data_IF_981197635926
#
_entry.id   IF_981197635926
#
_cell.length_a   1.000
_cell.length_b   1.000
_cell.length_c   1.000
_cell.angle_alpha   90.00
_cell.angle_beta   90.00
_cell.angle_gamma   90.00
#
_symmetry.space_group_name_H-M   'P 1'
#
loop_
_entity.id
_entity.type
_entity.pdbx_description
1 polymer ?
#
# COMPACT_ATOMS: atom_id res chain seq x y z
N UNK A 1 22.71 15.80 -18.35
CA UNK A 1 22.06 14.69 -18.47
C UNK A 1 22.90 14.27 -17.32
N UNK A 2 22.46 13.98 -15.97
CA UNK A 2 23.11 13.15 -15.00
C UNK A 2 21.84 12.25 -14.87
N UNK A 3 22.30 11.05 -15.08
CA UNK A 3 21.80 9.70 -14.06
C UNK A 3 21.80 9.86 -13.36
N UNK A 4 20.61 9.65 -12.05
CA UNK A 4 19.75 9.70 -10.96
C UNK A 4 21.06 8.55 -10.40
N UNK A 5 21.81 9.42 -9.10
CA UNK A 5 22.48 8.89 -8.77
C UNK A 5 21.16 7.77 -7.31
N UNK A 6 21.62 6.30 -7.72
CA UNK A 6 20.62 5.56 -6.99
C UNK A 6 20.68 5.77 -5.82
N UNK A 7 19.81 5.93 -5.22
CA UNK A 7 19.69 6.00 -3.52
C UNK A 7 19.68 4.70 -3.35
N UNK A 8 21.38 4.30 -2.84
CA UNK A 8 21.53 2.93 -2.38
C UNK A 8 21.00 3.04 -0.92
N UNK A 9 19.89 2.49 -0.32
CA UNK A 9 19.38 1.89 0.61
C UNK A 9 20.67 1.43 1.25
N UNK A 10 21.14 2.20 2.89
CA UNK A 10 22.34 1.57 3.32
C UNK A 10 21.95 -0.14 3.66
N UNK A 11 22.47 -1.02 3.73
CA UNK A 11 22.32 -2.31 4.67
C UNK A 11 21.45 -2.13 5.97
N UNK A 12 20.47 -2.27 5.91
CA UNK A 12 19.76 -2.76 7.28
C UNK A 12 20.91 -3.03 8.51
N UNK A 13 21.43 -2.29 8.83
CA UNK A 13 22.23 -1.96 9.85
C UNK A 13 21.45 -2.52 11.43
N UNK A 14 21.85 -3.21 11.79
CA UNK A 14 21.41 -4.34 12.90
C UNK A 14 21.79 -3.33 13.99
N UNK A 15 20.55 -2.66 14.24
CA UNK A 15 20.19 -1.92 15.74
C UNK A 15 20.00 -2.85 16.71
N UNK A 16 21.28 -3.58 17.09
CA UNK A 16 21.53 -4.35 18.65
C UNK A 16 21.19 -3.23 19.85
N UNK A 17 20.28 -2.95 19.87
CA UNK A 17 19.98 -2.39 21.69
C UNK A 17 20.06 -3.52 22.45
N UNK A 18 20.72 -3.83 23.46
CA UNK A 18 20.83 -4.50 24.55
C UNK A 18 19.91 -3.66 25.54
N UNK A 19 18.74 -4.27 25.86
CA UNK A 19 17.77 -4.44 27.06
C UNK A 19 17.70 -5.73 27.65
N UNK A 20 17.70 -5.55 29.21
CA UNK A 20 17.32 -6.39 30.17
C UNK A 20 15.94 -7.21 29.79
N UNK A 21 16.51 -8.29 29.48
CA UNK A 21 15.58 -9.84 29.19
C UNK A 21 14.01 -9.82 28.34
N UNK A 22 14.37 -8.86 27.30
CA UNK A 22 13.05 -9.26 26.07
C UNK A 22 13.39 -8.76 24.90
N UNK A 23 14.58 -9.49 24.73
CA UNK A 23 15.03 -9.27 22.77
C UNK A 23 13.92 -9.54 21.54
N UNK A 24 13.19 -8.74 21.32
CA UNK A 24 12.85 -8.53 19.90
C UNK A 24 12.97 -7.22 19.31
N UNK A 25 13.82 -6.97 18.06
CA UNK A 25 14.29 -6.45 17.73
C UNK A 25 13.41 -5.24 16.86
N UNK A 26 11.97 -5.78 17.08
CA UNK A 26 11.04 -5.11 15.96
C UNK A 26 9.91 -4.57 16.85
N UNK A 27 10.14 -4.34 18.11
CA UNK A 27 9.26 -3.45 19.25
C UNK A 27 9.27 -1.90 19.04
N UNK A 28 10.33 -1.48 19.24
CA UNK A 28 10.86 -0.01 18.79
C UNK A 28 9.76 0.68 17.55
N UNK A 29 9.94 0.16 16.53
CA UNK A 29 8.95 0.44 15.50
C UNK A 29 7.47 -0.01 15.31
N UNK A 30 6.99 -0.98 16.07
CA UNK A 30 5.74 -1.31 16.23
C UNK A 30 4.85 0.08 17.75
N UNK A 31 5.96 0.02 18.70
CA UNK A 31 5.88 0.89 19.49
C UNK A 31 5.69 2.43 18.90
N UNK A 32 6.52 2.87 18.08
CA UNK A 32 6.92 4.18 17.14
C UNK A 32 5.35 4.12 16.11
N UNK A 33 5.02 3.14 15.69
CA UNK A 33 3.30 3.30 15.16
C UNK A 33 1.99 3.26 16.22
N UNK A 34 2.75 2.49 17.26
CA UNK A 34 1.73 2.45 18.32
C UNK A 34 1.58 3.78 19.46
N UNK A 35 2.48 4.77 19.49
CA UNK A 35 2.70 5.81 20.22
C UNK A 35 2.28 6.91 18.91
N UNK A 36 2.26 6.68 17.70
CA UNK A 36 2.07 7.47 16.66
C UNK A 36 0.42 7.70 16.30
N UNK A 37 0.08 6.33 16.85
CA UNK A 37 -1.11 5.75 16.72
C UNK A 37 -1.96 5.66 18.00
N UNK A 38 -1.65 5.73 18.94
CA UNK A 38 -2.50 5.79 20.68
C UNK A 38 -2.41 4.68 20.77
N UNK A 39 -3.59 4.13 21.15
CA UNK A 39 -4.43 2.58 22.04
C UNK A 39 -4.53 1.97 20.72
N UNK A 40 -4.50 2.50 19.33
CA UNK A 40 -5.17 1.83 18.69
C UNK A 40 -4.22 0.14 17.82
N UNK A 41 -2.76 0.51 18.31
CA UNK A 41 -2.33 -0.94 17.59
C UNK A 41 -2.46 -1.91 19.27
N UNK A 42 -3.32 -1.02 20.25
CA UNK A 42 -3.47 -1.94 21.48
C UNK A 42 -5.32 -2.60 21.11
N UNK A 43 -6.02 -1.27 20.67
CA UNK A 43 -7.45 -1.85 20.91
C UNK A 43 -7.59 -2.37 18.93
N UNK A 44 -7.56 -2.42 18.20
CA UNK A 44 -7.57 -3.02 16.74
C UNK A 44 -7.16 -4.53 17.24
N UNK A 45 -5.67 -4.56 17.81
CA UNK A 45 -4.91 -5.48 17.31
C UNK A 45 -5.37 -6.69 18.73
N UNK A 46 -5.83 -6.10 19.98
CA UNK A 46 -6.75 -7.00 20.75
C UNK A 46 -8.11 -6.89 20.67
N UNK A 47 -8.57 -6.47 19.39
CA UNK A 47 -9.81 -7.08 19.01
C UNK A 47 -9.61 -8.09 17.84
N UNK A 48 -8.82 -8.39 17.12
CA UNK A 48 -8.68 -9.16 16.05
C UNK A 48 -8.34 -10.53 16.71
N UNK A 49 -8.61 -11.55 16.77
CA UNK A 49 -8.73 -12.80 17.33
C UNK A 49 -7.54 -13.19 16.62
N UNK A 50 -6.90 -12.86 15.44
CA UNK A 50 -5.75 -13.68 14.68
C UNK A 50 -4.48 -13.01 15.51
N UNK A 51 -4.34 -11.71 15.69
CA UNK A 51 -3.11 -11.07 16.58
C UNK A 51 -3.08 -11.34 17.71
N UNK A 52 -3.15 -11.82 18.64
CA UNK A 52 -3.86 -12.56 19.77
C UNK A 52 -3.57 -14.08 19.91
N UNK A 53 -3.88 -14.59 18.35
CA UNK A 53 -3.32 -15.98 18.45
C UNK A 53 -1.94 -16.12 18.04
N UNK A 54 -1.26 -15.40 17.55
CA UNK A 54 -0.06 -15.30 17.10
C UNK A 54 1.40 -14.75 17.81
N UNK A 55 0.37 -13.74 19.08
CA UNK A 55 1.16 -13.53 20.01
C UNK A 55 1.09 -14.86 21.00
N UNK A 56 -0.23 -15.43 21.32
CA UNK A 56 0.30 -16.58 21.87
C UNK A 56 0.92 -17.77 21.56
N UNK A 57 1.03 -18.07 20.32
CA UNK A 57 1.87 -18.89 19.47
C UNK A 57 3.21 -18.61 19.79
N UNK A 58 3.22 -17.54 19.89
CA UNK A 58 5.14 -16.90 19.83
C UNK A 58 5.42 -16.92 21.20
N UNK A 59 4.53 -16.91 22.52
CA UNK A 59 5.13 -16.96 23.48
C UNK A 59 5.25 -18.24 23.76
N UNK A 60 4.31 -19.24 23.42
CA UNK A 60 4.22 -21.01 23.65
C UNK A 60 5.98 -21.09 22.94
N UNK A 61 6.64 -21.02 21.89
CA UNK A 61 7.34 -21.13 21.05
C UNK A 61 8.29 -20.56 21.77
N UNK A 62 8.52 -19.38 22.51
CA UNK A 62 9.47 -18.70 23.27
C UNK A 62 9.63 -19.75 24.36
N UNK A 63 9.09 -20.62 25.19
CA UNK A 63 8.85 -21.27 26.11
C UNK A 63 9.15 -22.42 25.67
N UNK A 64 9.67 -22.86 24.79
CA UNK A 64 10.72 -24.09 24.21
C UNK A 64 11.46 -24.03 23.30
N UNK A 65 12.45 -22.66 23.86
CA UNK A 65 13.61 -22.02 23.43
C UNK A 65 13.79 -22.00 21.98
N UNK A 66 12.92 -20.93 21.12
CA UNK A 66 12.39 -20.64 19.47
C UNK A 66 12.37 -19.20 19.86
N UNK A 67 12.79 -18.89 18.76
CA UNK A 67 12.90 -17.69 18.33
C UNK A 67 11.96 -17.23 17.56
N UNK A 68 10.53 -16.94 17.60
CA UNK A 68 9.57 -16.18 16.47
C UNK A 68 9.50 -14.97 16.48
N UNK A 69 9.58 -14.68 14.95
CA UNK A 69 8.95 -13.21 15.11
C UNK A 69 7.65 -13.20 14.55
N UNK A 70 7.15 -11.97 14.85
CA UNK A 70 5.67 -11.87 14.65
C UNK A 70 5.90 -10.75 13.21
N UNK A 71 4.52 -10.90 12.85
CA UNK A 71 4.32 -9.79 11.54
C UNK A 71 3.22 -9.45 11.85
N UNK A 72 2.99 -7.92 11.58
CA UNK A 72 1.15 -7.71 11.96
C UNK A 72 0.80 -7.93 10.47
N UNK A 73 -0.88 -7.62 10.11
CA UNK A 73 -1.49 -7.86 9.03
C UNK A 73 -1.47 -6.85 8.08
N UNK A 74 -0.80 -7.77 6.91
CA UNK A 74 -0.31 -6.01 5.50
C UNK A 74 1.07 -6.32 5.80
N UNK A 75 1.69 -6.86 6.93
CA UNK A 75 2.77 -6.28 7.57
C UNK A 75 3.33 -4.57 7.58
N UNK A 76 2.15 -4.36 7.93
CA UNK A 76 2.06 -2.90 8.44
C UNK A 76 2.86 -2.77 9.63
N UNK A 77 4.30 -2.33 9.42
CA UNK A 77 5.17 -2.17 10.83
C UNK A 77 6.21 -1.08 9.81
N UNK A 78 6.92 -0.49 10.37
CA UNK A 78 7.87 0.73 10.09
C UNK A 78 9.24 0.01 9.10
N UNK A 79 9.66 -1.08 9.84
CA UNK A 79 10.65 -1.81 8.78
C UNK A 79 10.58 -2.34 7.21
N UNK A 80 9.12 -1.88 6.78
CA UNK A 80 8.37 -2.69 5.99
C UNK A 80 8.28 -1.23 5.05
N UNK A 81 8.13 -0.21 5.42
CA UNK A 81 8.24 1.38 4.70
C UNK A 81 9.30 1.18 3.61
N UNK A 82 10.55 0.73 4.11
CA UNK A 82 11.87 1.37 2.89
C UNK A 82 11.72 0.24 1.86
N UNK A 83 11.32 -0.82 1.88
CA UNK A 83 10.74 -2.00 1.11
C UNK A 83 9.69 -1.34 0.28
N UNK A 84 8.79 -0.52 0.81
CA UNK A 84 7.54 -1.10 -0.30
C UNK A 84 7.51 0.43 -0.42
N UNK A 85 8.36 1.66 -0.46
CA UNK A 85 8.83 2.71 -0.68
C UNK A 85 9.15 2.48 -2.61
N UNK A 86 10.27 1.50 -2.55
CA UNK A 86 11.01 1.37 -3.56
C UNK A 86 9.55 0.94 -4.73
N UNK A 87 8.67 0.79 -4.50
CA UNK A 87 7.35 0.72 -5.75
C UNK A 87 6.77 2.39 -5.72
N UNK A 88 6.85 3.28 -5.48
CA UNK A 88 6.72 4.73 -5.79
C UNK A 88 8.33 4.72 -6.50
N UNK A 89 9.43 4.61 -6.20
CA UNK A 89 11.01 5.03 -7.31
C UNK A 89 10.48 4.32 -8.43
N UNK A 90 10.10 2.75 -8.06
CA UNK A 90 9.70 2.50 -9.74
C UNK A 90 8.67 2.66 -10.65
N UNK A 91 7.78 3.04 -10.07
CA UNK A 91 6.60 3.59 -10.53
C UNK A 91 7.41 5.19 -11.45
N UNK A 92 8.08 6.31 -10.87
CA UNK A 92 8.54 7.58 -10.89
C UNK A 92 9.77 7.14 -12.01
N UNK A 93 10.16 6.10 -12.23
CA UNK A 93 11.00 5.71 -12.78
C UNK A 93 11.01 4.89 -14.64
N UNK A 94 9.64 4.26 -14.40
CA UNK A 94 9.02 4.11 -15.33
C UNK A 94 7.99 4.98 -16.41
N UNK A 95 7.66 6.08 -15.24
CA UNK A 95 7.05 7.15 -15.76
C UNK A 95 7.96 8.14 -16.90
N UNK A 96 9.13 8.06 -15.93
CA UNK A 96 10.43 9.18 -16.84
C UNK A 96 10.87 8.25 -17.88
N UNK A 97 11.42 6.53 -18.04
CA UNK A 97 11.22 6.62 -19.02
C UNK A 97 9.88 6.49 -20.24
N UNK A 98 9.14 6.50 -20.18
CA UNK A 98 8.17 6.43 -21.28
C UNK A 98 7.62 8.21 -21.57
N UNK A 99 7.81 8.60 -20.46
CA UNK A 99 7.39 10.36 -20.94
C UNK A 99 7.88 10.99 -21.96
N UNK A 100 8.54 10.61 -22.65
CA UNK A 100 8.55 11.10 -24.53
C UNK A 100 7.32 10.60 -25.06
N UNK A 101 6.56 9.14 -24.52
CA UNK A 101 5.36 8.55 -25.15
C UNK A 101 3.78 8.64 -24.49
N UNK A 102 4.11 9.26 -23.48
CA UNK A 102 3.03 9.54 -22.76
C UNK A 102 2.73 10.55 -22.14
N UNK A 103 1.06 11.10 -22.33
CA UNK A 103 0.72 12.25 -22.18
C UNK A 103 0.98 12.76 -20.53
N UNK A 104 1.73 14.04 -20.71
CA UNK A 104 1.85 14.29 -18.89
C UNK A 104 0.94 15.42 -18.84
N UNK A 105 0.67 15.78 -17.31
CA UNK A 105 1.51 14.97 -16.07
C UNK A 105 0.30 13.55 -15.81
N UNK A 106 1.56 12.81 -15.13
CA UNK A 106 0.44 11.08 -15.05
C UNK A 106 0.23 11.23 -13.39
N UNK A 107 -1.03 10.77 -13.32
CA UNK A 107 -2.12 10.19 -12.42
C UNK A 107 -1.76 9.24 -11.82
N UNK A 108 -1.20 8.65 -10.77
CA UNK A 108 -0.72 7.30 -10.05
C UNK A 108 -2.02 6.96 -9.20
N UNK A 109 -2.40 5.48 -9.73
CA UNK A 109 -3.93 5.19 -8.94
C UNK A 109 -2.88 3.88 -8.18
N UNK A 110 -3.32 3.44 -6.86
CA UNK A 110 -3.17 2.37 -5.85
C UNK A 110 -4.53 1.85 -5.63
N UNK A 111 -4.22 0.78 -4.46
CA UNK A 111 -5.28 0.25 -3.89
C UNK A 111 -4.49 -0.19 -2.48
N UNK A 112 -4.89 0.37 -1.43
CA UNK A 112 -5.39 0.18 0.14
C UNK A 112 -6.01 -0.64 0.86
N UNK A 113 -4.98 -1.72 1.17
CA UNK A 113 -5.66 -2.60 2.31
C UNK A 113 -5.56 -2.34 3.76
N UNK A 114 -4.70 -2.20 4.49
CA UNK A 114 -4.08 -1.80 5.73
C UNK A 114 -3.26 -0.37 5.45
N UNK A 115 -2.83 0.10 4.00
CA UNK A 115 -2.54 1.38 3.49
C UNK A 115 -1.16 1.75 3.71
N UNK A 116 -0.45 0.37 4.55
CA UNK A 116 1.36 1.23 4.60
C UNK A 116 1.78 1.03 2.95
N UNK A 117 1.32 0.48 2.15
CA UNK A 117 2.07 -0.09 1.10
C UNK A 117 2.08 0.99 0.06
N UNK A 118 0.84 1.49 0.39
CA UNK A 118 0.44 2.77 -0.26
C UNK A 118 0.94 4.06 -0.60
N UNK A 119 1.18 4.27 1.21
CA UNK A 119 1.57 5.32 1.89
C UNK A 119 2.83 5.33 1.97
N UNK A 120 3.86 3.86 1.92
CA UNK A 120 5.05 4.33 1.13
C UNK A 120 5.24 4.37 -0.06
N UNK A 121 4.54 3.57 -1.11
CA UNK A 121 4.44 4.31 -2.24
C UNK A 121 4.78 5.62 -2.73
N UNK A 122 3.38 6.18 -2.07
CA UNK A 122 3.33 7.62 -2.39
C UNK A 122 4.47 8.02 -1.82
N UNK A 123 4.92 8.14 -0.76
CA UNK A 123 6.19 8.59 -0.04
C UNK A 123 7.40 7.98 -0.93
N UNK A 124 7.71 7.48 -1.68
CA UNK A 124 8.61 7.03 -2.80
C UNK A 124 8.51 7.70 -4.13
N UNK A 125 7.28 7.96 -4.71
CA UNK A 125 7.13 8.82 -5.27
C UNK A 125 7.38 10.32 -4.63
N UNK A 126 7.38 10.76 -4.39
CA UNK A 126 7.11 12.10 -3.53
C UNK A 126 8.37 12.73 -3.70
N UNK A 127 9.25 11.40 -2.92
CA UNK A 127 10.84 11.53 -2.75
C UNK A 127 11.45 11.93 -4.55
N UNK A 128 11.20 11.02 -5.31
CA UNK A 128 11.83 10.61 -6.88
C UNK A 128 11.39 12.46 -7.51
N UNK A 129 9.87 12.98 -6.88
CA UNK A 129 9.50 14.30 -7.44
C UNK A 129 10.64 15.41 -6.91
N UNK A 130 11.69 15.63 -6.28
CA UNK A 130 12.56 16.36 -5.13
C UNK A 130 13.74 16.91 -6.65
N UNK A 131 13.63 15.88 -7.62
CA UNK A 131 14.61 16.72 -8.08
C UNK A 131 13.85 17.14 -9.70
N UNK A 132 12.44 16.52 -9.90
CA UNK A 132 12.06 17.09 -11.10
C UNK A 132 10.22 17.70 -10.87
N UNK A 133 10.71 19.17 -11.04
CA UNK A 133 9.48 20.14 -10.64
C UNK A 133 8.08 19.96 -10.63
N UNK A 134 7.93 18.41 -10.65
CA UNK A 134 6.16 18.07 -10.70
C UNK A 134 5.59 17.72 -12.05
N UNK A 135 6.34 17.94 -13.12
CA UNK A 135 6.36 17.41 -14.51
C UNK A 135 5.93 15.83 -14.95
N UNK A 136 6.25 15.51 -13.72
CA UNK A 136 6.02 13.35 -14.78
C UNK A 136 4.91 12.98 -13.99
N UNK A 137 4.59 13.69 -12.58
CA UNK A 137 3.54 13.28 -11.71
C UNK A 137 3.02 13.91 -11.16
N UNK A 138 1.54 14.25 -11.34
CA UNK A 138 0.39 15.54 -11.16
C UNK A 138 -0.30 15.09 -9.54
N UNK A 139 -0.46 13.96 -9.35
CA UNK A 139 -0.98 13.30 -8.30
C UNK A 139 -1.62 11.74 -7.86
N UNK A 140 -1.77 11.67 -6.68
CA UNK A 140 -2.18 9.99 -6.18
C UNK A 140 -3.44 10.34 -6.07
N UNK A 141 -3.87 8.80 -6.39
CA UNK A 141 -5.11 8.02 -6.01
C UNK A 141 -5.22 7.09 -5.72
N UNK A 142 -5.79 6.76 -3.83
CA UNK A 142 -5.53 5.23 -3.48
C UNK A 142 -7.14 5.10 -3.17
N UNK A 143 -7.38 3.92 -3.14
CA UNK A 143 -8.79 3.25 -3.67
C UNK A 143 -8.49 2.60 -1.99
N UNK A 144 -9.36 3.46 -1.21
CA UNK A 144 -9.19 2.58 0.45
C UNK A 144 -9.97 1.39 0.53
N UNK A 145 -10.21 0.27 0.64
CA UNK A 145 -10.83 -0.93 0.51
C UNK A 145 -10.95 -1.75 1.71
N UNK A 146 -10.58 -0.98 3.01
CA UNK A 146 -10.85 -1.81 4.00
C UNK A 146 -11.69 -0.45 5.29
N UNK A 147 -11.42 0.78 4.65
CA UNK A 147 -11.96 2.21 5.59
C UNK A 147 -10.67 2.60 6.23
N UNK A 148 -9.49 2.81 5.86
CA UNK A 148 -8.21 3.36 6.78
C UNK A 148 -8.63 4.54 6.81
N UNK A 149 -9.40 5.15 5.54
CA UNK A 149 -9.54 6.90 6.14
C UNK A 149 -10.46 7.70 6.57
N UNK A 150 -11.66 6.80 7.03
CA UNK A 150 -12.48 6.78 8.21
C UNK A 150 -11.82 6.70 9.69
N UNK A 151 -11.38 5.93 9.28
CA UNK A 151 -10.67 5.85 10.63
C UNK A 151 -9.26 6.84 11.33
N UNK A 152 -9.03 7.30 10.30
CA UNK A 152 -7.73 8.61 10.15
C UNK A 152 -6.40 8.10 10.37
N UNK A 153 -6.23 6.39 9.82
CA UNK A 153 -5.29 5.90 10.12
C UNK A 153 -4.13 6.19 8.84
N UNK A 154 -4.79 6.74 7.26
CA UNK A 154 -3.94 6.85 6.30
C UNK A 154 -3.63 8.62 6.50
N UNK A 155 -3.85 9.12 7.35
CA UNK A 155 -2.44 10.23 7.53
C UNK A 155 -1.57 10.18 8.37
N UNK A 156 -2.00 9.24 9.12
CA UNK A 156 -0.56 9.00 10.17
C UNK A 156 0.35 7.55 9.47
N UNK A 157 0.06 7.27 8.41
CA UNK A 157 1.06 6.20 7.60
C UNK A 157 1.40 6.96 7.00
N UNK A 158 0.92 7.46 5.79
CA UNK A 158 1.50 8.58 4.85
C UNK A 158 2.40 9.80 5.82
N UNK A 159 2.07 9.94 6.69
CA UNK A 159 3.07 10.83 7.89
C UNK A 159 4.08 9.87 8.13
N UNK A 160 4.11 8.88 8.66
CA UNK A 160 5.64 7.88 8.74
C UNK A 160 6.10 7.51 7.82
N UNK A 161 5.35 7.03 6.43
CA UNK A 161 6.34 7.01 5.59
C UNK A 161 7.16 7.81 4.60
N UNK A 162 6.50 9.21 4.59
CA UNK A 162 7.19 10.25 4.57
C UNK A 162 8.38 10.57 5.42
N UNK A 163 8.32 10.34 6.47
CA UNK A 163 9.14 10.63 7.51
C UNK A 163 10.43 9.50 7.48
N UNK A 164 10.26 8.61 7.52
CA UNK A 164 10.85 7.30 7.18
C UNK A 164 11.35 7.51 5.71
N UNK A 165 11.18 7.49 4.88
CA UNK A 165 11.70 8.27 3.38
C UNK A 165 12.59 9.23 3.55
N UNK A 166 11.99 10.46 4.39
CA UNK A 166 12.95 11.70 4.23
C UNK A 166 14.68 11.08 5.25
N UNK A 167 14.51 10.49 6.09
CA UNK A 167 15.42 10.84 7.32
C UNK A 167 16.02 8.98 6.22
N UNK A 168 15.78 8.13 5.48
CA UNK A 168 16.82 7.37 4.33
C UNK A 168 17.23 8.07 3.11
N UNK A 169 16.88 9.16 2.63
CA UNK A 169 17.64 10.21 1.75
C UNK A 169 18.25 10.92 2.53
N UNK A 170 18.17 11.00 3.91
CA UNK A 170 19.10 12.49 4.51
C UNK A 170 18.64 14.20 4.40
N UNK A 171 17.23 14.17 4.38
CA UNK A 171 16.62 14.96 3.57
C UNK A 171 15.24 15.45 4.93
N UNK A 172 15.27 16.82 5.03
CA UNK A 172 13.81 17.31 6.06
C UNK A 172 12.64 16.57 5.87
N UNK A 173 12.48 17.23 4.63
CA UNK A 173 11.20 16.38 4.01
C UNK A 173 10.74 15.81 2.48
N UNK A 174 9.76 15.13 2.29
CA UNK A 174 9.73 14.81 0.75
C UNK A 174 8.69 15.78 0.35
N UNK A 175 8.31 15.83 -1.12
CA UNK A 175 7.47 17.05 -1.81
C UNK A 175 6.27 16.55 -1.19
N UNK A 176 5.54 16.85 -1.09
CA UNK A 176 4.22 16.52 -0.62
C UNK A 176 3.21 16.91 -2.35
N UNK A 177 2.67 15.43 -2.67
CA UNK A 177 1.81 15.32 -4.09
C UNK A 177 0.45 15.25 -3.22
N UNK A 178 -0.70 16.03 -4.52
CA UNK A 178 -1.76 15.70 -4.28
C UNK A 178 -2.12 14.09 -3.90
N UNK A 179 -2.69 13.55 -2.53
CA UNK A 179 -3.26 12.39 -2.76
C UNK A 179 -4.46 12.62 -2.62
N UNK A 180 -5.67 12.11 -3.07
CA UNK A 180 -6.83 11.64 -2.65
C UNK A 180 -7.32 10.31 -2.38
N UNK A 181 -7.20 10.11 -1.17
CA UNK A 181 -8.03 8.69 -0.47
C UNK A 181 -9.45 8.76 -1.00
N UNK A 182 -9.81 7.19 -1.68
CA UNK A 182 -11.13 7.56 -2.57
C UNK A 182 -11.57 6.01 -2.01
N UNK A 183 -13.34 6.16 -1.55
CA UNK A 183 -13.62 4.49 -1.16
C UNK A 183 -14.14 4.38 -2.10
N UNK A 184 -14.14 2.94 -2.13
CA UNK A 184 -15.13 1.98 -3.35
C UNK A 184 -16.43 2.48 -3.67
N UNK A 185 -16.59 2.74 -5.09
CA UNK A 185 -17.64 3.28 -5.43
C UNK A 185 -19.15 2.17 -5.40
N UNK A 186 -18.54 1.20 -4.82
CA UNK A 186 -19.61 -0.11 -4.51
C UNK A 186 -18.93 -0.85 -3.99
N UNK A 187 -19.72 -2.05 -3.30
CA UNK A 187 -18.83 -3.01 -1.97
C UNK A 187 -17.81 -2.01 -1.03
N UNK A 188 -18.53 -1.32 -0.50
CA UNK A 188 -17.66 -0.86 0.38
C UNK A 188 -16.97 -1.16 1.55
N UNK A 189 -17.28 -2.27 2.29
CA UNK A 189 -16.98 -3.22 3.17
C UNK A 189 -16.00 -3.68 2.76
N UNK A 190 -14.54 -4.31 3.34
CA UNK A 190 -13.95 -5.27 3.44
C UNK A 190 -14.04 -6.63 2.78
N UNK A 191 -13.95 -7.67 1.96
CA UNK A 191 -14.32 -8.90 1.41
C UNK A 191 -15.66 -8.92 0.90
N UNK A 192 -16.25 -7.32 0.86
CA UNK A 192 -18.05 -7.45 0.65
C UNK A 192 -17.66 -7.78 -1.26
N UNK A 193 -18.25 -8.48 -2.09
CA UNK A 193 -18.62 -8.35 -3.50
C UNK A 193 -20.50 -8.44 -3.91
N UNK A 194 -20.20 -8.15 -5.05
CA UNK A 194 -21.68 -7.84 -5.66
C UNK A 194 -21.51 -8.19 -7.13
N UNK A 195 -22.58 -7.80 -7.95
CA UNK A 195 -22.97 -7.89 -9.02
C UNK A 195 -21.93 -6.76 -10.53
N UNK A 196 -22.02 -5.77 -9.24
CA UNK A 196 -21.08 -4.79 -10.51
C UNK A 196 -19.83 -5.39 -10.35
N UNK A 197 -18.92 -5.87 -9.68
CA UNK A 197 -17.88 -5.69 -9.41
C UNK A 197 -17.49 -7.65 -10.29
N UNK A 198 -18.43 -8.70 -10.64
CA UNK A 198 -18.12 -9.26 -11.23
C UNK A 198 -18.25 -9.18 -12.66
N UNK A 199 -19.33 -8.16 -12.96
CA UNK A 199 -18.75 -7.48 -13.99
C UNK A 199 -17.84 -6.74 -14.85
N UNK A 200 -17.18 -5.89 -13.28
CA UNK A 200 -16.55 -5.57 -13.70
C UNK A 200 -15.01 -6.65 -13.85
N UNK A 201 -14.95 -7.20 -13.16
CA UNK A 201 -13.84 -8.80 -13.73
C UNK A 201 -14.08 -8.96 -14.59
N UNK A 202 -14.82 -9.47 -15.18
CA UNK A 202 -15.64 -9.94 -16.72
C UNK A 202 -14.79 -9.25 -17.54
N UNK A 203 -14.73 -7.81 -17.51
CA UNK A 203 -14.93 -6.40 -18.06
C UNK A 203 -13.40 -6.69 -18.65
N UNK A 204 -12.60 -6.48 -16.60
CA UNK A 204 -11.19 -6.05 -17.06
C UNK A 204 -10.53 -7.28 -17.75
N UNK A 205 -10.71 -9.09 -17.70
CA UNK A 205 -10.48 -10.08 -18.28
C UNK A 205 -10.64 -9.83 -19.76
N UNK A 206 -11.89 -9.34 -20.43
CA UNK A 206 -12.12 -9.61 -21.94
C UNK A 206 -11.73 -8.18 -22.77
N UNK A 207 -11.52 -7.65 -22.27
CA UNK A 207 -11.16 -6.13 -22.63
C UNK A 207 -9.93 -6.11 -22.88
N UNK A 208 -9.08 -6.59 -21.82
CA UNK A 208 -7.32 -6.38 -21.27
C UNK A 208 -6.98 -7.52 -20.77
N UNK A 209 -7.62 -8.54 -21.13
CA UNK A 209 -6.41 -10.03 -20.77
C UNK A 209 -6.45 -10.14 -19.22
N UNK A 210 -6.80 -8.70 -18.27
CA UNK A 210 -6.32 -9.08 -17.06
C UNK A 210 -7.18 -9.85 -16.19
N UNK A 211 -6.72 -10.68 -15.52
CA UNK A 211 -7.37 -11.78 -14.43
C UNK A 211 -7.13 -10.69 -12.88
N UNK A 212 -8.58 -10.61 -12.38
CA UNK A 212 -8.04 -10.00 -11.20
C UNK A 212 -8.94 -10.30 -10.01
N UNK A 213 -9.00 -10.12 -8.69
CA UNK A 213 -9.89 -10.38 -7.83
C UNK A 213 -11.00 -9.90 -7.24
N UNK A 214 -11.97 -10.39 -7.08
CA UNK A 214 -13.25 -9.13 -6.88
C UNK A 214 -12.62 -8.72 -5.22
N UNK A 215 -12.10 -8.55 -4.65
CA UNK A 215 -11.35 -7.69 -3.43
C UNK A 215 -11.24 -7.05 -3.49
N UNK A 216 -9.85 -6.70 -4.28
CA UNK A 216 -9.02 -5.56 -4.48
C UNK A 216 -9.17 -4.88 -5.76
N UNK A 217 -8.76 -5.86 -6.99
CA UNK A 217 -8.05 -5.39 -8.44
C UNK A 217 -9.54 -4.97 -8.79
N UNK A 218 -10.84 -6.04 -9.00
CA UNK A 218 -12.32 -5.15 -9.73
C UNK A 218 -12.60 -4.07 -8.84
N UNK A 219 -12.35 -4.09 -7.94
CA UNK A 219 -13.00 -2.84 -6.72
C UNK A 219 -12.03 -1.68 -6.98
N UNK A 220 -10.57 -1.15 -6.91
CA UNK A 220 -9.87 -0.45 -7.01
C UNK A 220 -10.32 -0.01 -9.00
N UNK A 221 -10.64 -1.09 -9.84
CA UNK A 221 -10.45 -0.84 -11.24
C UNK A 221 -11.88 0.08 -11.77
N UNK A 222 -13.32 -0.87 -10.69
CA UNK A 222 -14.34 -0.03 -11.18
C UNK A 222 -14.40 1.16 -9.69
N UNK A 223 -13.69 1.65 -9.32
CA UNK A 223 -13.02 2.72 -8.48
C UNK A 223 -12.68 4.14 -9.12
N UNK A 224 -11.99 3.61 -9.63
CA UNK A 224 -11.02 4.28 -10.65
C UNK A 224 -11.83 4.76 -11.64
N UNK A 225 -12.82 3.77 -12.55
CA UNK A 225 -13.55 4.35 -13.42
C UNK A 225 -14.70 5.11 -13.38
N UNK A 226 -15.17 4.97 -12.19
CA UNK A 226 -16.40 5.92 -11.96
C UNK A 226 -15.81 6.78 -11.20
N UNK A 227 -15.15 7.17 -10.77
CA UNK A 227 -14.78 8.05 -9.75
C UNK A 227 -13.60 8.92 -9.42
N UNK A 228 -12.25 8.25 -10.14
CA UNK A 228 -11.35 8.55 -10.34
C UNK A 228 -11.02 9.51 -12.17
N UNK A 229 -10.94 8.54 -12.75
CA UNK A 229 -11.01 9.10 -14.39
C UNK A 229 -11.51 10.30 -14.44
N UNK A 230 -12.68 10.65 -14.13
CA UNK A 230 -13.63 11.48 -13.96
C UNK A 230 -13.37 13.45 -13.89
N UNK A 231 -12.44 12.50 -12.72
CA UNK A 231 -11.99 13.81 -11.72
C UNK A 231 -10.56 14.42 -12.55
N UNK A 232 -9.76 13.40 -13.56
CA UNK A 232 -8.46 13.19 -14.07
C UNK A 232 -8.61 14.55 -15.65
N UNK A 233 -8.84 15.48 -15.63
CA UNK A 233 -8.65 16.62 -16.65
C UNK A 233 -7.95 16.76 -17.73
N UNK A 234 -6.45 16.19 -17.49
CA UNK A 234 -5.76 15.92 -18.29
C UNK A 234 -4.44 14.68 -18.39
N UNK A 235 -3.68 14.37 -18.66
CA UNK A 235 -2.31 13.40 -18.84
C UNK A 235 -2.72 12.15 -18.53
N UNK A 236 -2.54 11.14 -18.71
CA UNK A 236 -2.17 9.78 -18.37
C UNK A 236 -2.67 8.97 -17.15
N UNK A 237 -2.93 7.85 -16.80
CA UNK A 237 -3.04 7.74 -15.69
C UNK A 237 -2.58 6.49 -15.54
N UNK A 238 -1.81 6.30 -14.78
CA UNK A 238 -1.48 4.73 -14.12
C UNK A 238 -1.92 3.94 -13.05
N UNK A 239 -2.31 2.87 -13.69
CA UNK A 239 -3.03 2.04 -12.11
C UNK A 239 -1.84 1.32 -11.87
N UNK A 240 -1.60 0.77 -10.36
CA UNK A 240 -0.77 0.16 -9.80
C UNK A 240 -1.60 -1.37 -8.83
N UNK A 241 -1.91 -2.47 -9.83
CA UNK A 241 -2.03 -3.62 -8.87
C UNK A 241 -1.47 -4.10 -8.16
N UNK A 242 -1.88 -3.97 -6.77
CA UNK A 242 -1.24 -4.72 -5.56
C UNK A 242 -0.70 -6.66 -5.88
N UNK A 243 -1.87 -6.54 -6.92
CA UNK A 243 -2.05 -8.23 -7.55
C UNK A 243 -3.21 -8.89 -6.62
N UNK A 244 -3.45 -10.36 -5.88
CA UNK A 244 -4.41 -10.73 -5.24
C UNK A 244 -4.95 -12.05 -6.70
N UNK A 245 -4.63 -12.37 -7.98
CA UNK A 245 -5.63 -13.05 -8.75
C UNK A 245 -5.87 -14.61 -8.05
N UNK A 246 -4.93 -14.78 -7.03
CA UNK A 246 -5.46 -16.01 -6.60
C UNK A 246 -6.26 -15.87 -5.78
N UNK A 247 -6.62 -14.83 -5.01
CA UNK A 247 -8.39 -14.33 -4.11
C UNK A 247 -8.96 -14.84 -4.97
N UNK A 248 -9.12 -14.86 -6.73
CA UNK A 248 -10.43 -15.57 -7.48
C UNK A 248 -10.31 -16.84 -6.58
N UNK A 249 -9.73 -17.51 -6.98
CA UNK A 249 -9.83 -19.28 -6.43
C UNK A 249 -10.99 -19.21 -5.73
N UNK A 250 -10.91 -18.54 -4.17
CA UNK A 250 -12.10 -18.71 -3.39
C UNK A 250 -13.62 -17.93 -4.19
N UNK A 251 -13.43 -17.34 -4.90
CA UNK A 251 -15.13 -16.45 -6.11
C UNK A 251 -14.84 -17.41 -6.96
N UNK A 252 -14.24 -18.46 -7.56
CA UNK A 252 -14.62 -19.32 -8.61
C UNK A 252 -16.35 -19.65 -9.09
N UNK A 253 -17.21 -20.27 -8.39
CA UNK A 253 -18.38 -20.53 -8.08
C UNK A 253 -18.94 -18.93 -8.66
N UNK A 254 -18.76 -18.20 -7.61
CA UNK A 254 -19.25 -16.49 -7.67
C UNK A 254 -19.33 -16.03 -9.04
N UNK A 255 -17.62 -15.69 -9.29
CA UNK A 255 -17.11 -15.76 -10.92
C UNK A 255 -17.94 -16.17 -11.99
N UNK A 256 -18.13 -17.10 -11.94
CA UNK A 256 -18.81 -18.08 -13.63
C UNK A 256 -19.98 -17.88 -13.40
N UNK A 257 -20.65 -17.42 -12.49
CA UNK A 257 -22.26 -17.56 -12.51
C UNK A 257 -23.15 -16.81 -13.73
N UNK A 258 -23.29 -18.12 -14.72
CA UNK A 258 -24.03 -17.62 -15.59
C UNK A 258 -23.08 -17.44 -16.92
N UNK A 259 -21.80 -17.92 -16.79
CA UNK A 259 -21.24 -17.50 -17.98
C UNK A 259 -21.55 -19.51 -18.24
N UNK A 260 -21.67 -19.87 -19.55
CA UNK A 260 -21.83 -21.10 -20.21
C UNK A 260 -20.55 -21.14 -21.37
N UNK A 261 -20.33 -22.97 -20.40
CA UNK A 261 -19.46 -23.46 -20.85
C UNK A 261 -19.54 -23.52 -22.79
#
# INVERSE_FOLDING_TARGET
MRLATLAVFPEPQRLAVEWDGLAAPWLPSFQAIQHATGNWATDGWQQHSQARAAVGIARKLLGRGRTPAVVPEGACCAEAVAGAATLGADIAISIAREAAQSELPVTVVLDAGTGLSAAAAVAGLEACLLENDGQWVSAAAVVDLTGIGAKGHWDVLLGLARKEVAAALGVETVRELQCDLVRPATARSFGAVNSTLREELLRAASLAGLVVDPVYGAKMLHTMRHQVLPSVHSGSVVAVMSGGAHGLGGWAQWASKGLRA
#
